data_IF_734663284913
#
_entry.id   IF_734663284913
#
_cell.length_a   1.000
_cell.length_b   1.000
_cell.length_c   1.000
_cell.angle_alpha   90.00
_cell.angle_beta   90.00
_cell.angle_gamma   90.00
#
_symmetry.space_group_name_H-M   'P 1'
#
loop_
_entity.id
_entity.type
_entity.pdbx_description
1 polymer ?
#
# COMPACT_ATOMS: atom_id res chain seq x y z
N UNK A 1 6.46 -23.93 12.51
CA UNK A 1 5.88 -23.36 13.41
C UNK A 1 4.76 -22.29 12.95
N UNK A 2 3.72 -22.50 13.65
CA UNK A 2 2.65 -21.38 13.03
C UNK A 2 2.97 -19.81 13.21
N UNK A 3 3.26 -19.10 12.53
CA UNK A 3 3.45 -18.03 12.38
C UNK A 3 2.09 -17.24 13.23
N UNK A 4 2.89 -16.61 14.43
CA UNK A 4 1.68 -16.05 14.87
C UNK A 4 0.85 -15.07 14.22
N UNK A 5 -0.55 -15.07 14.16
CA UNK A 5 -1.39 -14.22 13.94
C UNK A 5 -0.88 -12.48 14.08
N UNK A 6 -0.43 -11.95 12.58
CA UNK A 6 -0.18 -10.28 12.74
C UNK A 6 -1.62 -9.41 13.91
N UNK A 7 -0.74 -9.02 14.78
CA UNK A 7 -1.73 -7.93 15.74
C UNK A 7 -1.20 -6.74 15.92
N UNK A 8 -1.94 -5.32 16.32
CA UNK A 8 -1.63 -4.21 16.53
C UNK A 8 -2.20 -3.42 17.98
N UNK A 9 -1.56 -2.52 19.04
CA UNK A 9 -2.02 -2.32 19.37
C UNK A 9 -2.34 -0.59 19.87
N UNK A 10 -3.38 -0.13 20.14
CA UNK A 10 -3.51 1.58 19.95
C UNK A 10 -3.78 1.82 21.14
N UNK A 11 -3.20 2.70 21.45
CA UNK A 11 -3.58 3.83 22.89
C UNK A 11 -4.08 5.13 22.35
N UNK A 12 -4.90 5.79 23.08
CA UNK A 12 -5.11 6.59 22.90
C UNK A 12 -4.25 7.85 23.55
N UNK A 13 -3.85 8.98 23.04
CA UNK A 13 -2.74 9.95 23.21
C UNK A 13 -3.32 10.90 24.06
N UNK A 14 -3.85 11.61 23.08
CA UNK A 14 -4.69 13.10 23.20
C UNK A 14 -6.08 12.81 21.93
N UNK A 15 -7.33 13.52 22.42
CA UNK A 15 -8.55 13.45 20.97
C UNK A 15 -8.34 12.66 20.32
N UNK A 16 -8.10 12.72 19.10
CA UNK A 16 -7.74 11.58 18.00
C UNK A 16 -6.94 10.77 17.44
N UNK A 17 -5.65 11.41 18.51
CA UNK A 17 -4.21 10.97 18.36
C UNK A 17 -4.07 9.39 19.17
N UNK A 18 -3.43 8.80 18.34
CA UNK A 18 -3.10 7.17 19.17
C UNK A 18 -1.67 7.07 18.95
N UNK A 19 -1.32 6.41 19.39
CA UNK A 19 -0.12 5.61 19.57
C UNK A 19 -0.30 4.15 18.82
N UNK A 20 0.66 4.22 18.06
CA UNK A 20 0.04 2.25 17.44
C UNK A 20 1.56 1.07 17.31
N UNK A 21 1.54 0.61 18.44
CA UNK A 21 2.17 -0.87 18.65
C UNK A 21 2.69 -1.48 17.80
N UNK A 22 3.42 -2.18 16.69
CA UNK A 22 3.21 -3.34 16.04
C UNK A 22 4.14 -4.27 17.05
N UNK A 23 5.44 -4.11 17.46
CA UNK A 23 5.93 -5.20 17.72
C UNK A 23 6.75 -3.89 19.33
N UNK A 24 7.30 -4.80 20.17
CA UNK A 24 8.48 -4.17 21.32
C UNK A 24 9.39 -3.47 20.78
N UNK A 25 9.88 -4.26 19.77
CA UNK A 25 11.34 -3.67 18.85
C UNK A 25 11.25 -2.92 17.61
N UNK A 26 9.99 -2.13 17.36
CA UNK A 26 9.35 -1.61 16.90
C UNK A 26 9.39 -0.13 17.30
N UNK A 27 9.73 0.91 16.70
CA UNK A 27 9.17 2.30 16.59
C UNK A 27 7.92 1.92 17.15
N UNK A 28 7.22 3.07 17.66
CA UNK A 28 5.56 3.65 18.10
C UNK A 28 5.39 4.62 16.75
N UNK A 29 4.44 3.89 16.23
CA UNK A 29 3.83 5.02 15.25
C UNK A 29 2.81 6.36 15.97
N UNK A 30 2.56 6.87 15.66
CA UNK A 30 1.51 7.90 15.82
C UNK A 30 0.79 8.23 14.74
N UNK A 31 -0.99 7.87 14.76
CA UNK A 31 -1.71 8.86 14.20
C UNK A 31 -2.85 9.90 14.37
N UNK A 32 -3.26 10.54 13.72
CA UNK A 32 -3.95 11.44 14.17
C UNK A 32 -4.43 11.67 13.23
N UNK A 33 -5.98 12.37 13.53
CA UNK A 33 -7.02 13.22 12.39
C UNK A 33 -6.31 14.84 12.22
N UNK A 34 -6.85 15.51 11.10
CA UNK A 34 -6.69 16.57 10.69
C UNK A 34 -7.48 17.54 11.37
N UNK A 35 -7.14 18.62 11.48
CA UNK A 35 -8.21 19.57 12.07
C UNK A 35 -9.58 20.00 11.07
N UNK A 36 -10.44 19.90 11.86
CA UNK A 36 -10.38 20.68 13.56
C UNK A 36 -11.20 19.44 14.47
N UNK A 37 -11.03 17.97 14.05
CA UNK A 37 -11.14 16.96 14.61
C UNK A 37 -9.57 16.59 15.62
N UNK A 38 -8.22 16.67 14.88
CA UNK A 38 -7.21 16.17 15.46
C UNK A 38 -6.07 17.32 15.40
N UNK A 39 -4.99 17.24 15.34
CA UNK A 39 -4.27 18.05 15.25
C UNK A 39 -2.99 18.16 13.63
N UNK A 40 -3.14 16.96 13.38
CA UNK A 40 -2.68 16.24 12.17
C UNK A 40 -1.09 16.06 12.43
N UNK A 41 -0.77 15.72 13.51
CA UNK A 41 0.36 15.02 13.65
C UNK A 41 0.94 13.64 13.42
N UNK A 42 0.27 13.22 12.57
CA UNK A 42 0.36 11.60 12.12
C UNK A 42 -0.58 11.19 11.13
N UNK A 43 0.06 10.33 10.20
CA UNK A 43 -1.01 9.78 8.75
C UNK A 43 -2.54 9.38 10.24
N UNK A 44 -3.30 9.76 8.79
CA UNK A 44 -4.63 9.21 8.90
C UNK A 44 -5.06 7.68 8.73
N UNK A 45 -6.31 6.84 9.46
CA UNK A 45 -6.79 5.98 8.91
C UNK A 45 -6.53 5.39 7.86
N UNK A 46 -7.03 6.48 7.00
CA UNK A 46 -6.96 6.36 5.41
C UNK A 46 -5.85 6.13 4.68
N UNK A 47 -4.50 6.79 5.10
CA UNK A 47 -3.18 7.37 4.63
C UNK A 47 -2.86 5.43 5.68
N UNK A 48 -3.07 4.98 6.41
CA UNK A 48 -2.46 3.99 6.99
C UNK A 48 -3.37 2.53 6.13
N UNK A 49 -4.17 2.45 5.74
CA UNK A 49 -4.68 1.77 4.63
C UNK A 49 -4.22 1.78 3.23
N UNK A 50 -3.79 2.81 2.66
CA UNK A 50 -3.01 3.22 1.36
C UNK A 50 -1.85 2.77 1.86
N UNK A 51 -1.13 2.87 2.92
CA UNK A 51 0.57 2.38 2.86
C UNK A 51 0.54 0.94 3.12
N UNK A 52 -0.46 0.61 3.49
CA UNK A 52 -0.48 -1.06 3.81
C UNK A 52 -0.87 -2.08 2.84
N UNK A 53 -1.63 -1.61 1.83
CA UNK A 53 -1.39 -1.33 0.22
C UNK A 53 -0.41 -1.47 -0.77
N UNK A 54 -0.55 -0.24 -0.39
CA UNK A 54 0.95 0.28 -1.68
C UNK A 54 2.33 -0.92 -0.73
N UNK A 55 2.58 -0.75 0.24
CA UNK A 55 3.48 -1.62 0.91
C UNK A 55 3.69 -3.12 0.10
N UNK A 56 2.06 -3.81 0.63
CA UNK A 56 1.98 -5.24 -0.23
C UNK A 56 2.01 -5.20 -1.75
N UNK A 57 1.61 -4.30 -2.44
CA UNK A 57 1.75 -4.90 -4.12
C UNK A 57 3.40 -4.46 -4.32
N UNK A 58 3.71 -3.22 -3.80
CA UNK A 58 5.76 -3.20 -3.87
C UNK A 58 6.47 -4.34 -3.51
N UNK A 59 6.32 -4.72 -2.74
CA UNK A 59 6.72 -6.26 -1.93
C UNK A 59 5.87 -7.36 -3.19
N UNK A 60 5.23 -7.40 -3.52
CA UNK A 60 5.00 -8.64 -4.08
C UNK A 60 5.42 -8.46 -5.80
N UNK A 61 5.37 -7.34 -6.04
CA UNK A 61 5.78 -7.06 -7.29
C UNK A 61 7.83 -7.42 -7.43
N UNK A 62 8.43 -6.87 -6.22
CA UNK A 62 10.22 -6.72 -6.38
C UNK A 62 10.53 -8.59 -6.04
N UNK A 63 9.39 -9.25 -5.20
CA UNK A 63 9.53 -10.93 -5.19
C UNK A 63 9.65 -11.36 -6.31
N UNK A 64 8.09 -10.87 -7.39
CA UNK A 64 8.42 -11.54 -8.69
C UNK A 64 9.30 -11.02 -9.81
N UNK A 65 9.80 -10.15 -9.69
CA UNK A 65 10.88 -9.65 -10.09
C UNK A 65 12.23 -10.01 -9.91
N UNK A 66 12.33 -10.51 -8.63
CA UNK A 66 13.96 -11.55 -8.20
C UNK A 66 13.54 -12.95 -8.24
N UNK A 67 12.39 -13.18 -8.72
CA UNK A 67 12.60 -14.93 -9.17
C UNK A 67 13.23 -14.81 -10.40
N UNK A 68 13.23 -13.90 -11.69
CA UNK A 68 13.97 -13.86 -12.44
C UNK A 68 14.88 -13.24 -12.87
N UNK A 69 15.85 -13.12 -11.41
CA UNK A 69 16.83 -11.85 -11.08
C UNK A 69 17.01 -10.73 -11.63
N UNK A 70 15.91 -10.37 -11.95
CA UNK A 70 15.68 -8.58 -12.19
C UNK A 70 16.28 -7.75 -10.77
N UNK A 71 16.61 -6.54 -11.40
CA UNK A 71 16.83 -5.50 -10.51
C UNK A 71 15.83 -4.26 -10.67
N UNK A 72 14.87 -3.97 -9.96
CA UNK A 72 14.53 -2.94 -9.83
C UNK A 72 14.79 -1.64 -10.37
N UNK A 73 15.81 -1.31 -9.56
CA UNK A 73 17.00 -0.14 -9.80
C UNK A 73 16.42 0.93 -8.61
N UNK A 74 16.05 0.40 -7.60
CA UNK A 74 14.54 1.39 -6.78
C UNK A 74 13.68 0.95 -7.26
N UNK A 75 12.15 1.18 -6.20
CA UNK A 75 10.90 1.11 -6.38
C UNK A 75 10.37 2.62 -5.68
N UNK A 76 9.35 3.48 -6.57
CA UNK A 76 8.85 4.40 -5.60
C UNK A 76 6.96 4.24 -6.11
N UNK A 77 6.60 3.72 -5.10
CA UNK A 77 4.94 3.93 -5.02
C UNK A 77 4.07 4.60 -4.01
N UNK A 78 3.20 5.11 -5.21
CA UNK A 78 2.39 6.19 -4.42
C UNK A 78 0.80 6.17 -4.54
N UNK A 79 0.17 5.74 -3.63
CA UNK A 79 -1.17 5.11 -3.50
C UNK A 79 -2.15 6.61 -2.99
N UNK A 80 -2.93 6.47 -4.03
CA UNK A 80 -4.84 7.51 -3.73
C UNK A 80 -5.96 6.87 -3.71
N UNK A 81 -6.51 7.90 -3.13
CA UNK A 81 -8.17 6.82 -2.40
C UNK A 81 -9.11 8.51 -2.98
N UNK A 82 -10.39 7.91 -3.43
CA UNK A 82 -11.31 8.18 -3.64
C UNK A 82 -12.78 8.01 -2.50
N UNK A 83 -12.59 8.82 -1.52
CA UNK A 83 -13.50 9.30 -0.62
C UNK A 83 -14.98 9.90 -1.06
N UNK A 84 -16.06 8.81 -1.22
CA UNK A 84 -17.23 9.70 -0.84
C UNK A 84 -18.32 9.35 -0.02
N UNK A 85 -19.48 9.73 -0.06
CA UNK A 85 -20.82 9.11 0.42
C UNK A 85 -21.09 7.70 -0.17
N UNK A 86 -21.52 6.92 0.69
CA UNK A 86 -22.27 5.96 0.08
C UNK A 86 -24.22 5.91 0.17
N UNK A 87 -24.87 5.37 -0.39
CA UNK A 87 -26.32 5.66 -0.49
C UNK A 87 -26.85 6.12 1.11
N UNK A 88 -26.61 5.23 2.02
CA UNK A 88 -26.59 5.70 3.40
C UNK A 88 -25.77 7.31 4.06
N UNK A 89 -25.76 7.67 2.84
CA UNK A 89 -24.85 9.39 3.44
C UNK A 89 -23.55 9.27 4.28
N UNK A 90 -22.96 8.05 3.89
CA UNK A 90 -21.47 7.56 4.85
C UNK A 90 -20.22 7.61 4.27
N UNK A 91 -19.15 8.05 4.73
CA UNK A 91 -18.04 8.35 4.01
C UNK A 91 -17.59 7.06 4.09
N UNK A 92 -16.76 6.32 2.53
CA UNK A 92 -16.35 5.11 2.16
C UNK A 92 -14.88 5.84 1.50
N UNK A 93 -14.26 4.82 1.10
CA UNK A 93 -13.01 4.52 0.36
C UNK A 93 -13.94 3.69 -0.53
N UNK A 94 -13.83 4.83 -1.62
CA UNK A 94 -14.93 4.19 -2.95
C UNK A 94 -13.85 3.98 -4.08
N UNK A 95 -12.85 4.26 -3.61
CA UNK A 95 -11.43 3.41 -5.04
C UNK A 95 -10.02 4.01 -4.77
N UNK A 96 -9.28 2.83 -4.98
CA UNK A 96 -7.60 3.19 -5.03
C UNK A 96 -7.21 2.90 -6.01
N UNK A 97 -6.29 3.80 -5.97
CA UNK A 97 -5.14 3.92 -7.47
C UNK A 97 -4.02 3.95 -6.42
N UNK A 98 -3.10 2.50 -6.94
CA UNK A 98 -1.73 2.19 -6.89
C UNK A 98 -1.17 2.62 -7.98
N UNK A 99 0.01 3.42 -8.33
CA UNK A 99 1.20 3.64 -9.40
C UNK A 99 2.45 3.40 -8.72
N UNK A 100 3.03 2.42 -9.05
CA UNK A 100 4.63 1.66 -9.14
C UNK A 100 5.76 2.59 -9.79
N UNK A 101 6.53 3.16 -9.62
CA UNK A 101 7.57 3.45 -10.07
C UNK A 101 8.80 2.68 -10.08
N UNK A 102 9.62 2.32 -11.25
CA UNK A 102 11.10 1.49 -11.17
C UNK A 102 11.42 2.37 -11.62
N UNK A 103 13.24 1.87 -11.61
CA UNK A 103 14.04 2.56 -11.68
C UNK A 103 14.58 2.23 -13.02
N UNK A 104 14.42 0.87 -12.67
CA UNK A 104 15.08 -0.09 -14.11
C UNK A 104 13.96 0.52 -15.57
N UNK A 105 14.61 0.77 -16.67
CA UNK A 105 14.13 0.76 -17.64
C UNK A 105 13.16 -1.12 -18.52
N UNK A 106 12.14 -1.24 -18.78
CA UNK A 106 11.62 -1.97 -19.28
C UNK A 106 12.40 -3.42 -20.10
N UNK A 107 13.58 -2.75 -20.89
CA UNK A 107 14.39 -3.36 -22.06
C UNK A 107 15.61 -4.10 -21.29
N UNK A 108 16.04 -3.72 -19.61
CA UNK A 108 16.88 -4.22 -19.01
C UNK A 108 15.77 -5.68 -18.36
N UNK A 109 14.64 -5.65 -17.86
CA UNK A 109 13.55 -6.95 -17.16
C UNK A 109 13.63 -7.73 -17.64
N UNK A 110 13.88 -9.22 -17.44
CA UNK A 110 13.64 -10.31 -18.01
C UNK A 110 12.65 -11.12 -17.61
N UNK A 111 11.55 -11.45 -18.60
CA UNK A 111 10.42 -12.05 -18.00
C UNK A 111 9.07 -11.01 -17.62
N UNK A 112 9.15 -9.59 -17.86
CA UNK A 112 8.38 -8.94 -17.51
C UNK A 112 6.88 -8.94 -18.02
N UNK A 113 6.24 -9.60 -19.18
CA UNK A 113 5.07 -9.50 -19.21
C UNK A 113 4.78 -10.97 -18.22
N UNK A 114 5.25 -11.74 -18.01
CA UNK A 114 4.54 -12.57 -16.97
C UNK A 114 5.04 -12.55 -15.21
N UNK A 115 5.71 -11.31 -15.02
CA UNK A 115 5.71 -10.93 -13.78
C UNK A 115 4.60 -9.61 -13.67
N UNK A 116 4.50 -8.58 -14.69
CA UNK A 116 3.07 -8.23 -14.72
C UNK A 116 1.87 -8.75 -14.31
N UNK A 117 0.94 -10.13 -15.40
CA UNK A 117 0.43 -10.62 -15.25
C UNK A 117 0.09 -11.38 -13.93
N UNK A 118 0.95 -11.69 -13.46
CA UNK A 118 1.12 -12.62 -11.81
C UNK A 118 1.09 -12.03 -10.42
N UNK A 119 1.92 -11.29 -10.50
CA UNK A 119 2.43 -9.88 -8.87
C UNK A 119 1.35 -10.10 -8.08
N UNK A 120 0.44 -9.45 -8.94
CA UNK A 120 -0.85 -8.79 -8.28
C UNK A 120 -1.93 -10.43 -7.18
N UNK A 121 -1.87 -11.42 -7.71
CA UNK A 121 -2.20 -12.42 -7.34
C UNK A 121 -1.55 -12.93 -5.90
N UNK A 122 -0.13 -12.63 -5.42
CA UNK A 122 -0.01 -12.74 -4.42
C UNK A 122 0.06 -11.65 -3.35
N UNK A 123 -0.11 -10.57 -3.69
CA UNK A 123 -0.50 -9.54 -2.47
C UNK A 123 -1.41 -10.06 -1.70
N UNK A 124 -1.33 -10.55 -0.07
CA UNK A 124 -2.48 -10.65 0.47
C UNK A 124 -3.36 -9.53 0.60
N UNK A 125 -2.71 -8.53 1.28
CA UNK A 125 -3.53 -7.41 1.37
C UNK A 125 -4.20 -6.76 0.22
N UNK A 126 -3.66 -6.74 -0.92
CA UNK A 126 -3.94 -6.01 -1.97
C UNK A 126 -5.34 -6.61 -2.31
N UNK A 127 -5.19 -8.10 -2.26
CA UNK A 127 -6.70 -9.14 -2.89
C UNK A 127 -7.35 -9.15 -2.06
N UNK A 128 -7.44 -9.08 -0.61
CA UNK A 128 -8.47 -8.57 0.62
C UNK A 128 -8.95 -7.69 0.69
N UNK A 129 -8.56 -6.45 0.19
CA UNK A 129 -8.86 -5.43 0.08
C UNK A 129 -10.02 -4.89 -1.05
N UNK A 130 -9.18 -5.01 -2.59
CA UNK A 130 -9.66 -5.53 -3.70
C UNK A 130 -11.41 -6.31 -3.36
N UNK A 131 -11.83 -6.91 -2.49
CA UNK A 131 -12.33 -7.78 -2.81
C UNK A 131 -14.03 -6.76 -2.18
N UNK A 132 -13.42 -5.86 -1.36
CA UNK A 132 -14.87 -4.47 -1.18
C UNK A 132 -14.42 -3.17 -1.42
N UNK A 133 -13.35 -2.95 -2.73
CA UNK A 133 -12.65 -1.85 -2.62
C UNK A 133 -11.75 -1.71 -3.94
N UNK A 134 -12.78 -0.88 -4.65
CA UNK A 134 -12.11 -1.35 -6.58
C UNK A 134 -10.49 -0.67 -6.16
N UNK A 135 -9.60 -1.63 -6.90
CA UNK A 135 -8.06 -0.41 -6.84
C UNK A 135 -7.80 -1.34 -8.33
N UNK A 136 -7.21 -0.21 -8.75
CA UNK A 136 -6.36 0.12 -10.05
C UNK A 136 -4.77 0.44 -9.75
N UNK A 137 -3.73 -0.23 -10.51
CA UNK A 137 -2.54 -1.12 -10.14
C UNK A 137 -1.62 -0.15 -11.54
N UNK A 138 -1.42 0.30 -11.44
CA UNK A 138 -0.21 1.18 -12.70
C UNK A 138 1.17 1.13 -12.47
N UNK A 139 1.85 0.73 -13.27
CA UNK A 139 3.17 -0.32 -13.16
C UNK A 139 3.92 0.51 -14.12
N UNK A 140 5.08 1.31 -13.85
CA UNK A 140 5.77 2.53 -15.03
C UNK A 140 7.49 2.05 -14.70
N UNK A 141 7.66 1.80 -16.12
CA UNK A 141 9.19 1.82 -15.54
C UNK A 141 10.60 3.38 -15.50
N UNK A 142 11.48 2.81 -15.84
CA UNK A 142 12.58 4.09 -15.35
C UNK A 142 12.50 5.33 -16.37
N UNK A 143 12.14 4.72 -17.95
CA UNK A 143 11.57 5.98 -18.57
C UNK A 143 10.35 6.66 -18.84
N UNK A 144 9.41 6.18 -17.49
CA UNK A 144 8.34 6.59 -17.77
C UNK A 144 7.30 6.27 -18.79
N UNK A 145 7.34 4.70 -19.57
CA UNK A 145 6.55 4.23 -20.04
C UNK A 145 5.59 3.39 -19.04
N UNK A 146 4.39 3.34 -19.24
CA UNK A 146 3.39 2.24 -18.54
C UNK A 146 3.63 0.95 -19.16
N UNK A 147 3.44 0.06 -18.28
CA UNK A 147 3.90 -1.63 -18.75
C UNK A 147 2.74 -2.51 -18.72
N UNK A 148 1.79 -2.19 -17.85
CA UNK A 148 0.58 -2.80 -17.74
C UNK A 148 -0.57 -2.14 -18.14
#
# INVERSE_FOLDING_TARGET
>A
MAESAPHVTLRQRDAYQFGIEFAASLPLLRSDEPPPLGQGNGPTPAQLLLAAVANCMSSSLLFALGKFKNDARGMTTTASAEIGRNDAGRLRVQHITVRIELGAAAAELQHLDRILAQFEEFCTVGQSVRAGIPTDIEVFDGSGARLN
#
